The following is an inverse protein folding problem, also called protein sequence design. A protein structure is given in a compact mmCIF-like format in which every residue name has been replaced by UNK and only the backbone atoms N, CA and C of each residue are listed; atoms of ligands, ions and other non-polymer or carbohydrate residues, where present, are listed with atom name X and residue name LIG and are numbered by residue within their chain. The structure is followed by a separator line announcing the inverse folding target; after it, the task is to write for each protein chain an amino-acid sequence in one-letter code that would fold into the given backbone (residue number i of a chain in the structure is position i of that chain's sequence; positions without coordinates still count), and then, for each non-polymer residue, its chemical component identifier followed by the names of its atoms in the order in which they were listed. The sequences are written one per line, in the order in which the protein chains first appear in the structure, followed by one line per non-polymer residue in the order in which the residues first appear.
data_IF_207081565566
#
_entry.id   IF_207081565566
#
_cell.length_a   1.000
_cell.length_b   1.000
_cell.length_c   1.000
_cell.angle_alpha   90.00
_cell.angle_beta   90.00
_cell.angle_gamma   90.00
#
_symmetry.space_group_name_H-M   'P 1'
#
loop_
_entity.id
_entity.type
_entity.pdbx_description
1 polymer ?
#
# COMPACT_ATOMS: atom_id res chain seq x y z
N UNK A 1 43.68 -8.86 12.53
CA UNK A 1 42.59 -9.82 12.69
C UNK A 1 41.29 -9.01 13.09
N UNK A 2 40.40 -8.55 11.96
CA UNK A 2 39.13 -7.91 12.69
C UNK A 2 38.48 -8.83 12.99
N UNK A 3 37.81 -9.51 13.79
CA UNK A 3 36.84 -10.30 14.15
C UNK A 3 35.31 -9.58 13.37
N UNK A 4 35.06 -10.41 11.88
CA UNK A 4 33.91 -10.65 11.17
C UNK A 4 32.79 -10.57 12.13
N UNK A 5 32.45 -10.65 13.39
CA UNK A 5 31.12 -11.19 13.77
C UNK A 5 31.26 -9.67 14.45
N UNK A 6 31.37 -8.72 14.22
CA UNK A 6 30.32 -6.75 14.63
C UNK A 6 29.53 -6.76 13.62
N UNK A 7 29.81 -7.04 12.41
CA UNK A 7 29.15 -6.29 11.74
C UNK A 7 27.82 -7.30 11.16
N UNK A 8 27.48 -7.75 11.65
CA UNK A 8 25.92 -8.42 11.44
C UNK A 8 25.01 -7.44 12.32
N UNK A 9 25.28 -6.93 13.52
CA UNK A 9 24.16 -7.22 14.24
C UNK A 9 23.68 -5.33 13.87
N UNK A 10 24.50 -5.00 13.31
CA UNK A 10 25.08 -3.14 12.84
C UNK A 10 23.56 -3.46 11.13
N UNK A 11 23.89 -3.87 10.55
CA UNK A 11 23.33 -4.46 9.54
C UNK A 11 21.07 -5.36 9.37
N UNK A 12 21.41 -5.59 10.52
CA UNK A 12 20.37 -5.68 10.91
C UNK A 12 19.47 -4.78 11.89
N UNK A 13 19.64 -4.04 12.27
CA UNK A 13 19.48 -2.62 13.10
C UNK A 13 19.19 -2.09 11.49
N UNK A 14 20.45 -1.29 10.80
CA UNK A 14 20.18 -0.63 9.81
C UNK A 14 18.69 -0.81 8.97
N UNK A 15 18.85 -2.24 8.55
CA UNK A 15 17.61 -3.24 7.66
C UNK A 15 16.14 -2.55 8.92
N UNK A 16 16.00 -2.36 9.86
CA UNK A 16 14.98 -2.44 10.87
C UNK A 16 14.75 -1.12 10.80
N UNK A 17 15.59 -0.12 10.72
CA UNK A 17 15.53 1.34 10.67
C UNK A 17 15.41 1.61 9.02
N UNK A 18 15.46 0.73 8.27
CA UNK A 18 14.68 1.37 6.53
C UNK A 18 13.56 0.87 6.58
N UNK A 19 13.22 -0.33 7.35
CA UNK A 19 12.08 -0.78 7.33
C UNK A 19 10.91 0.64 8.58
N UNK A 20 10.84 0.70 8.81
CA UNK A 20 10.69 1.72 9.74
C UNK A 20 10.38 2.89 8.93
N UNK A 21 11.41 3.05 8.51
CA UNK A 21 11.01 4.75 8.07
C UNK A 21 10.65 4.57 6.29
N UNK A 22 10.40 3.12 5.75
CA UNK A 22 9.23 3.36 4.53
C UNK A 22 8.06 3.01 5.09
N UNK A 23 7.83 2.21 6.44
CA UNK A 23 6.33 1.87 7.09
C UNK A 23 5.94 3.50 7.23
N UNK A 24 6.58 4.48 8.08
CA UNK A 24 6.94 5.68 8.16
C UNK A 24 5.85 6.57 7.04
N UNK A 25 6.64 6.66 5.98
CA UNK A 25 6.59 7.31 4.56
C UNK A 25 5.18 6.81 4.61
N UNK A 26 4.73 5.27 4.11
CA UNK A 26 3.37 4.77 3.67
C UNK A 26 2.24 5.87 4.34
N UNK A 27 2.59 5.42 5.54
CA UNK A 27 1.49 6.12 6.10
C UNK A 27 1.34 7.99 6.09
N UNK A 28 2.38 8.60 5.97
CA UNK A 28 2.48 9.99 5.43
C UNK A 28 2.10 10.37 4.22
N UNK A 29 1.83 9.33 3.15
CA UNK A 29 1.45 9.26 1.93
C UNK A 29 -0.05 9.51 2.38
N UNK A 30 -0.39 7.98 3.03
CA UNK A 30 -2.25 7.68 3.16
C UNK A 30 -2.73 9.62 3.68
N UNK A 31 -1.84 9.64 4.96
CA UNK A 31 -3.11 10.76 5.28
C UNK A 31 -2.56 11.61 5.06
N UNK A 32 -1.47 11.92 4.08
CA UNK A 32 -1.64 13.06 2.70
C UNK A 32 -2.74 13.28 1.79
N UNK A 33 -2.75 12.05 1.38
CA UNK A 33 -3.82 11.69 -0.04
C UNK A 33 -5.72 11.99 0.71
N UNK A 34 -5.54 11.43 1.87
CA UNK A 34 -7.16 11.41 2.63
C UNK A 34 -7.03 12.32 2.69
N UNK A 35 -6.26 13.84 3.71
CA UNK A 35 -6.52 14.80 3.90
C UNK A 35 -6.86 15.97 2.80
N UNK A 36 -5.87 15.47 1.61
CA UNK A 36 -5.94 16.37 0.07
C UNK A 36 -7.55 16.11 -0.47
N UNK A 37 -8.40 14.93 -0.28
CA UNK A 37 -9.44 14.35 -1.04
C UNK A 37 -10.16 15.04 -0.31
N UNK A 38 -10.52 15.30 1.53
CA UNK A 38 -11.77 15.69 2.66
C UNK A 38 -11.53 16.96 2.46
N UNK A 39 -10.70 17.96 2.19
CA UNK A 39 -10.25 19.05 1.96
C UNK A 39 -10.89 19.54 0.55
N UNK A 40 -10.69 19.01 -0.79
CA UNK A 40 -11.22 19.47 -1.97
C UNK A 40 -12.96 18.85 -1.77
N UNK A 41 -13.71 18.01 -1.17
CA UNK A 41 -14.63 17.42 -0.58
C UNK A 41 -15.47 18.24 0.05
N UNK A 42 -14.89 19.16 0.78
CA UNK A 42 -15.65 20.25 1.42
C UNK A 42 -16.62 21.11 0.61
N UNK A 43 -16.48 21.28 -0.86
CA UNK A 43 -17.39 21.57 -1.77
C UNK A 43 -16.75 21.08 -3.11
N UNK A 44 -18.22 20.50 -3.08
CA UNK A 44 -17.73 18.57 -4.27
C UNK A 44 -18.67 19.67 -5.37
N UNK A 45 -19.32 20.41 -5.28
CA UNK A 45 -19.88 21.34 -6.45
C UNK A 45 -19.05 22.14 -7.00
N UNK A 46 -18.65 22.60 -6.17
CA UNK A 46 -17.48 23.60 -7.40
C UNK A 46 -15.97 22.93 -7.88
N UNK A 47 -15.62 22.35 -6.98
CA UNK A 47 -14.61 21.14 -7.35
C UNK A 47 -15.03 20.41 -9.09
N UNK A 48 -16.42 20.01 -8.85
CA UNK A 48 -16.81 19.60 -10.09
C UNK A 48 -16.95 20.85 -11.17
N UNK A 49 -17.02 21.62 -11.01
CA UNK A 49 -17.50 22.53 -12.00
C UNK A 49 -15.56 23.26 -12.51
N UNK A 50 -15.41 23.30 -11.70
CA UNK A 50 -13.84 23.66 -12.25
C UNK A 50 -13.23 22.74 -12.82
N UNK A 51 -13.09 20.92 -12.83
CA UNK A 51 -12.72 20.50 -13.12
C UNK A 51 -13.39 19.77 -14.46
N UNK A 52 -14.57 19.99 -14.32
CA UNK A 52 -15.47 18.79 -15.45
C UNK A 52 -15.62 17.77 -14.77
N UNK A 53 -17.06 16.99 -15.34
CA UNK A 53 -17.16 16.12 -15.22
C UNK A 53 -16.20 14.74 -15.35
N UNK A 54 -15.48 14.58 -16.36
CA UNK A 54 -14.52 13.61 -16.75
C UNK A 54 -13.47 13.68 -15.67
N UNK A 55 -12.70 14.76 -15.36
CA UNK A 55 -11.45 15.00 -14.21
C UNK A 55 -12.53 14.68 -12.94
N UNK A 56 -13.08 15.20 -12.93
CA UNK A 56 -13.91 14.92 -11.23
C UNK A 56 -13.86 12.93 -10.97
N UNK A 57 -14.64 12.76 -11.83
CA UNK A 57 -14.92 11.16 -11.55
C UNK A 57 -13.39 10.33 -11.62
N UNK A 58 -12.25 11.17 -12.12
CA UNK A 58 -10.75 10.73 -11.97
C UNK A 58 -10.42 10.79 -11.08
N UNK A 59 -10.75 12.27 -10.38
CA UNK A 59 -9.74 12.68 -9.28
C UNK A 59 -10.69 11.69 -8.06
N UNK A 60 -11.85 11.07 -7.88
CA UNK A 60 -12.26 10.56 -7.35
C UNK A 60 -11.81 9.01 -7.06
N UNK A 61 -11.32 8.57 -8.27
CA UNK A 61 -10.76 7.58 -8.29
C UNK A 61 -9.59 7.13 -7.87
N UNK A 62 -9.10 8.04 -8.25
CA UNK A 62 -6.95 8.33 -7.88
C UNK A 62 -7.03 8.72 -6.61
N UNK A 63 -7.90 9.04 -5.34
CA UNK A 63 -7.76 9.48 -3.98
C UNK A 63 -8.61 9.06 -3.04
N UNK A 64 -10.11 8.52 -3.50
CA UNK A 64 -10.69 7.80 -2.93
C UNK A 64 -10.59 6.33 -3.00
N UNK A 65 -10.48 6.00 -4.15
CA UNK A 65 -10.21 4.63 -4.84
C UNK A 65 -9.30 4.10 -4.05
N UNK A 66 -8.05 5.18 -4.18
CA UNK A 66 -7.05 4.22 -3.71
C UNK A 66 -7.33 3.67 -2.33
N UNK A 67 -7.48 5.48 -1.72
CA UNK A 67 -7.92 4.55 -0.06
C UNK A 67 -8.79 3.98 0.52
N UNK A 68 -9.69 3.63 -0.42
CA UNK A 68 -10.82 2.99 0.04
C UNK A 68 -10.43 1.26 -0.48
N UNK A 69 -9.29 1.42 -1.62
CA UNK A 69 -8.44 -0.24 -2.00
C UNK A 69 -7.27 -0.18 -1.05
N UNK A 70 -6.81 0.35 -0.50
CA UNK A 70 -6.16 0.22 0.35
C UNK A 70 -6.57 -0.44 1.65
N UNK A 71 -7.88 0.25 2.02
CA UNK A 71 -8.98 -0.16 3.65
C UNK A 71 -9.28 -1.23 3.37
N UNK A 72 -9.73 -1.45 2.03
CA UNK A 72 -10.43 -2.63 1.78
C UNK A 72 -9.58 -4.05 1.38
N UNK A 73 -8.67 -4.15 1.13
CA UNK A 73 -7.68 -4.87 1.46
C UNK A 73 -7.78 -5.95 1.94
N UNK A 74 -6.73 -5.94 3.51
CA UNK A 74 -7.22 -6.97 4.22
C UNK A 74 -8.63 -8.03 4.25
N UNK A 75 -9.44 -7.30 3.93
CA UNK A 75 -10.57 -8.09 4.02
C UNK A 75 -11.37 -8.95 2.56
N UNK A 76 -10.81 -8.50 1.54
CA UNK A 76 -10.67 -8.87 0.36
C UNK A 76 -9.44 -10.02 1.17
N UNK A 77 -8.67 -10.13 1.05
CA UNK A 77 -7.67 -11.66 1.54
C UNK A 77 -7.66 -12.07 2.38
N UNK A 78 -8.70 -12.18 3.54
CA UNK A 78 -9.63 -13.04 4.49
C UNK A 78 -10.62 -13.32 3.63
N UNK A 79 -11.21 -13.04 2.86
CA UNK A 79 -12.74 -13.47 2.41
C UNK A 79 -12.28 -14.21 1.25
N UNK A 80 -11.26 -13.97 0.38
CA UNK A 80 -10.29 -15.16 -0.79
C UNK A 80 -9.86 -16.16 0.08
N UNK A 81 -9.18 -16.08 0.99
CA UNK A 81 -8.80 -17.47 1.89
C UNK A 81 -9.59 -18.22 2.04
N UNK A 82 -11.64 -17.65 2.87
CA UNK A 82 -12.23 -18.38 3.40
C UNK A 82 -12.74 -19.13 2.04
N UNK A 83 -13.29 -18.59 0.70
CA UNK A 83 -13.50 -19.05 0.05
C UNK A 83 -12.34 -20.54 -0.74
N UNK A 84 -11.12 -19.96 -0.71
CA UNK A 84 -10.04 -21.24 -1.15
C UNK A 84 -10.40 -22.46 -0.06
N UNK A 85 -10.53 -21.84 1.24
CA UNK A 85 -11.10 -22.89 1.98
C UNK A 85 -12.05 -23.89 1.54
N UNK A 86 -13.14 -23.21 1.84
CA UNK A 86 -14.66 -24.09 1.52
C UNK A 86 -14.30 -24.52 0.47
N UNK A 87 -14.36 -24.13 -0.91
CA UNK A 87 -13.62 -24.48 -2.22
C UNK A 87 -12.78 -26.45 -2.00
N UNK A 88 -11.38 -26.37 -0.69
CA UNK A 88 -10.55 -27.40 -0.35
C UNK A 88 -11.20 -28.33 0.23
N UNK A 89 -12.38 -28.05 1.32
CA UNK A 89 -13.57 -28.78 1.91
C UNK A 89 -14.85 -28.76 1.59
N UNK A 90 -14.68 -29.01 0.07
CA UNK A 90 -16.12 -28.97 -0.68
C UNK A 90 -17.24 -28.69 0.23
N UNK A 91 -16.86 -27.84 0.71
CA UNK A 91 -18.51 -27.18 1.62
C UNK A 91 -19.50 -26.18 0.58
N UNK A 92 -20.71 -27.00 0.79
CA UNK A 92 -21.87 -26.81 0.08
C UNK A 92 -21.98 -24.89 0.33
N UNK A 93 -21.43 -24.38 -0.67
CA UNK A 93 -21.79 -22.70 -0.45
C UNK A 93 -22.86 -22.45 -1.30
N UNK A 94 -23.89 -21.67 -0.53
CA UNK A 94 -24.88 -20.70 -1.03
C UNK A 94 -24.42 -19.94 -2.34
N UNK A 95 -25.39 -19.84 -3.21
CA UNK A 95 -24.81 -19.32 -4.37
C UNK A 95 -24.58 -17.50 -4.62
N UNK A 96 -25.06 -16.87 -3.69
CA UNK A 96 -24.78 -15.71 -3.11
C UNK A 96 -23.34 -15.67 -2.89
N UNK A 97 -23.14 -15.99 -1.98
CA UNK A 97 -22.26 -16.35 -1.24
C UNK A 97 -20.64 -16.55 -2.16
N UNK A 98 -21.13 -17.71 -3.10
CA UNK A 98 -20.34 -18.03 -4.32
C UNK A 98 -19.66 -17.04 -5.13
N UNK A 99 -20.97 -16.49 -5.34
CA UNK A 99 -20.62 -14.99 -6.17
C UNK A 99 -20.05 -14.10 -5.95
N UNK A 100 -20.05 -13.43 -4.63
CA UNK A 100 -19.50 -12.34 -3.96
C UNK A 100 -18.01 -12.77 -3.90
N UNK A 101 -17.50 -13.82 -3.03
CA UNK A 101 -16.37 -14.45 -2.91
C UNK A 101 -15.57 -14.61 -4.01
N UNK A 102 -15.95 -15.17 -5.62
CA UNK A 102 -15.57 -14.96 -6.95
C UNK A 102 -15.29 -13.64 -7.17
N UNK A 103 -16.11 -12.74 -7.34
CA UNK A 103 -16.44 -11.25 -7.40
C UNK A 103 -14.29 -10.52 -6.83
N UNK A 104 -14.60 -10.95 -5.51
CA UNK A 104 -13.62 -10.66 -4.51
C UNK A 104 -12.31 -11.27 -5.19
N UNK A 105 -12.42 -12.38 -5.57
CA UNK A 105 -10.96 -13.12 -5.77
C UNK A 105 -10.67 -12.66 -6.94
N UNK A 106 -11.77 -12.52 -7.97
CA UNK A 106 -11.41 -11.27 -9.70
C UNK A 106 -10.97 -10.30 -9.61
N UNK A 107 -11.60 -9.46 -8.50
CA UNK A 107 -10.94 -8.16 -8.02
C UNK A 107 -9.38 -8.21 -7.41
N UNK A 108 -9.24 -8.75 -6.52
CA UNK A 108 -8.11 -9.10 -5.97
C UNK A 108 -6.79 -9.69 -7.21
N UNK A 109 -7.07 -10.75 -7.87
CA UNK A 109 -6.14 -11.51 -9.41
C UNK A 109 -6.18 -10.17 -10.18
N UNK A 110 -6.91 -9.50 -10.81
CA UNK A 110 -7.32 -8.89 -11.91
C UNK A 110 -5.82 -7.34 -11.22
N UNK A 111 -5.88 -6.86 -10.19
CA UNK A 111 -5.17 -5.55 -9.40
C UNK A 111 -3.99 -6.23 -9.45
N UNK A 112 -3.91 -7.75 -8.74
CA UNK A 112 -2.14 -7.68 -9.08
C UNK A 112 -1.85 -8.05 -10.50
N UNK A 113 -2.20 -8.72 -11.13
CA UNK A 113 -1.58 -9.39 -12.79
C UNK A 113 -2.04 -7.71 -13.49
N UNK A 114 -2.88 -6.83 -13.23
CA UNK A 114 -2.63 -5.52 -13.93
C UNK A 114 -1.07 -4.97 -13.45
N UNK A 115 -0.82 -4.56 -11.91
CA UNK A 115 0.38 -4.12 -11.02
C UNK A 115 2.03 -4.90 -11.67
N UNK A 116 1.78 -6.48 -12.03
CA UNK A 116 3.00 -7.40 -12.54
C UNK A 116 3.09 -7.27 -14.03
N UNK A 117 1.98 -6.77 -14.72
CA UNK A 117 1.85 -6.68 -16.37
C UNK A 117 2.52 -5.44 -16.46
N UNK A 118 2.43 -4.24 -15.52
CA UNK A 118 2.66 -2.86 -15.50
C UNK A 118 4.46 -3.12 -15.57
N UNK A 119 4.67 -3.19 -14.43
CA UNK A 119 6.06 -3.75 -14.13
C UNK A 119 6.96 -4.51 -15.08
N UNK A 120 6.40 -5.63 -15.24
CA UNK A 120 7.03 -6.20 -16.65
C UNK A 120 7.19 -5.72 -17.53
N UNK A 121 6.77 -4.88 -18.20
CA UNK A 121 6.35 -3.70 -19.37
C UNK A 121 7.44 -2.60 -19.04
N UNK A 122 7.69 -2.15 -18.02
CA UNK A 122 8.37 -0.83 -17.57
C UNK A 122 9.76 -1.37 -17.36
N UNK A 123 9.99 -2.40 -16.74
CA UNK A 123 11.58 -2.86 -16.47
C UNK A 123 12.28 -3.19 -17.77
N UNK A 124 13.73 -3.10 -17.36
CA UNK A 124 14.97 -3.00 -18.26
C UNK A 124 14.81 -4.19 -18.02
N UNK A 125 15.42 -4.72 -19.55
CA UNK A 125 15.85 -6.19 -19.58
C UNK A 125 16.63 -6.99 -18.24
N UNK A 126 17.71 -6.59 -18.20
CA UNK A 126 18.91 -6.47 -16.46
C UNK A 126 17.53 -6.77 -15.24
N UNK A 127 16.95 -5.95 -14.86
CA UNK A 127 16.39 -6.10 -13.99
C UNK A 127 15.07 -7.29 -14.26
N UNK A 128 14.78 -7.60 -15.21
CA UNK A 128 13.84 -9.05 -15.60
C UNK A 128 14.00 -9.82 -14.59
N UNK A 129 15.52 -10.04 -14.56
CA UNK A 129 16.10 -11.41 -14.17
C UNK A 129 15.56 -11.65 -12.51
N UNK A 130 15.10 -10.69 -11.57
CA UNK A 130 14.72 -10.68 -10.49
C UNK A 130 13.40 -10.18 -10.11
N UNK A 131 12.56 -10.46 -11.56
CA UNK A 131 11.04 -10.26 -11.22
C UNK A 131 10.46 -11.23 -10.53
N UNK A 132 10.84 -12.37 -10.46
CA UNK A 132 10.21 -13.26 -9.52
C UNK A 132 10.19 -12.71 -8.34
N UNK A 133 11.06 -12.22 -7.90
CA UNK A 133 11.20 -11.84 -6.37
C UNK A 133 9.93 -10.48 -6.16
N UNK A 134 10.06 -10.10 -7.05
CA UNK A 134 8.80 -8.88 -7.11
C UNK A 134 7.27 -9.56 -7.10
N UNK A 135 7.30 -10.35 -7.54
CA UNK A 135 5.70 -11.45 -7.46
C UNK A 135 5.14 -12.22 -6.58
N UNK A 136 6.94 -12.62 -5.37
CA UNK A 136 6.67 -13.36 -4.33
C UNK A 136 6.56 -12.26 -3.14
N UNK A 137 7.02 -11.14 -3.45
CA UNK A 137 6.97 -10.20 -1.88
C UNK A 137 5.57 -9.23 -2.48
N UNK A 138 4.96 -9.06 -3.84
CA UNK A 138 4.27 -8.30 -3.86
C UNK A 138 2.68 -8.36 -3.13
N UNK A 139 2.26 -9.64 -2.55
CA UNK A 139 1.36 -9.95 -1.75
C UNK A 139 1.45 -8.93 -0.15
N UNK A 140 2.64 -9.80 0.24
CA UNK A 140 3.11 -8.69 1.56
C UNK A 140 3.10 -7.50 1.22
N UNK A 141 3.66 -6.16 0.34
CA UNK A 141 3.96 -5.30 0.14
C UNK A 141 2.87 -4.45 0.33
N UNK A 142 1.75 -5.17 -0.14
CA UNK A 142 0.40 -4.31 -0.32
C UNK A 142 -0.29 -4.62 0.94
N UNK A 143 0.08 -5.66 1.61
CA UNK A 143 -0.59 -5.89 3.26
C UNK A 143 0.22 -4.87 4.07
N UNK A 144 1.60 -4.24 4.19
CA UNK A 144 1.79 -3.67 4.61
C UNK A 144 1.66 -2.03 4.06
N UNK A 145 1.11 -2.05 2.99
CA UNK A 145 0.72 -0.65 2.42
C UNK A 145 -0.91 -0.33 2.83
N UNK A 146 -1.48 -1.53 3.25
CA UNK A 146 -2.87 -1.79 3.58
C UNK A 146 -2.93 -1.21 5.47
N UNK A 147 -1.65 -1.80 6.10
CA UNK A 147 -1.39 -1.99 7.30
C UNK A 147 -1.52 -0.25 7.78
N UNK A 148 -0.28 0.64 6.81
CA UNK A 148 -0.07 2.10 6.58
C UNK A 148 -1.30 2.89 6.53
N UNK A 149 -1.87 2.53 5.71
CA UNK A 149 -3.34 3.28 5.44
C UNK A 149 -4.51 3.34 6.67
N UNK A 150 -4.91 2.00 7.09
CA UNK A 150 -5.44 2.14 8.28
C UNK A 150 -4.59 2.87 9.62
N UNK A 151 -3.51 2.96 9.94
CA UNK A 151 -2.97 3.49 10.45
C UNK A 151 -3.08 5.07 10.02
N UNK A 152 -2.78 4.90 8.78
CA UNK A 152 -3.45 7.10 8.41
C UNK A 152 -4.57 7.56 8.49
N UNK A 153 -5.92 6.45 9.01
CA UNK A 153 -7.31 6.74 8.75
C UNK A 153 -7.08 7.44 10.35
N UNK A 154 -6.91 6.51 11.29
CA UNK A 154 -6.99 6.41 12.94
C UNK A 154 -6.30 7.48 13.33
N UNK A 155 -4.72 7.90 12.35
CA UNK A 155 -4.09 9.16 12.99
C UNK A 155 -4.71 10.23 12.60
N UNK A 156 -5.72 10.15 11.02
CA UNK A 156 -6.80 11.45 10.51
C UNK A 156 -7.49 11.87 11.31
N UNK A 157 -8.28 10.59 12.24
CA UNK A 157 -9.21 10.64 13.28
C UNK A 157 -9.06 11.48 14.47
N UNK A 158 -7.86 10.48 15.05
CA UNK A 158 -7.53 11.23 16.36
C UNK A 158 -6.79 12.39 16.65
N UNK A 159 -5.87 12.20 15.44
CA UNK A 159 -5.06 14.05 15.72
C UNK A 159 -4.40 14.38 14.10
N UNK A 160 -5.69 15.15 13.61
CA UNK A 160 -5.90 15.50 11.96
C UNK A 160 -4.79 16.09 11.94
N UNK A 161 -4.25 17.15 13.30
CA UNK A 161 -3.04 18.06 12.58
C UNK A 161 -2.03 17.97 13.03
N UNK A 162 -1.81 16.22 13.63
CA UNK A 162 -0.55 16.10 13.86
C UNK A 162 0.32 15.67 12.41
N UNK A 163 1.27 16.32 12.19
CA UNK A 163 2.62 15.77 10.92
C UNK A 163 3.56 15.29 11.56
N UNK A 164 4.25 14.14 11.24
CA UNK A 164 4.88 13.10 12.03
C UNK A 164 6.21 13.89 10.97
N UNK A 165 7.01 14.49 11.49
CA UNK A 165 8.84 15.01 10.67
C UNK A 165 9.27 13.43 10.27
N UNK A 166 10.21 13.15 9.18
CA UNK A 166 10.99 12.45 9.15
C UNK A 166 12.30 13.00 10.01
N UNK A 167 13.15 12.41 10.55
CA UNK A 167 14.03 12.34 11.15
C UNK A 167 14.87 12.70 10.49
N UNK A 168 15.52 13.58 10.25
CA UNK A 168 16.46 14.44 9.00
C UNK A 168 17.88 13.88 10.03
N UNK A 169 18.89 12.84 9.65
CA UNK A 169 20.22 12.42 10.29
C UNK A 169 20.90 13.72 9.65
N UNK A 170 21.43 14.82 10.44
CA UNK A 170 22.54 15.70 10.26
C UNK A 170 23.55 14.95 9.59
N UNK A 171 23.52 15.05 8.42
CA UNK A 171 25.15 14.93 7.29
C UNK A 171 26.36 15.21 8.23
N UNK A 172 26.82 14.12 9.20
CA UNK A 172 27.90 14.22 10.06
C UNK A 172 28.81 15.17 8.89
N UNK A 173 29.38 16.23 9.73
CA UNK A 173 30.37 17.00 9.36
C UNK A 173 31.77 15.86 9.04
N UNK A 174 32.13 15.69 7.75
CA UNK A 174 33.91 15.55 7.83
C UNK A 174 34.45 16.03 8.40
N UNK A 175 34.95 15.70 9.41
CA UNK A 175 36.11 16.70 10.33
C UNK A 175 36.79 16.36 9.04
N UNK A 176 36.89 17.13 8.32
CA UNK A 176 38.89 17.58 7.70
C UNK A 176 39.69 17.61 8.93
N UNK A 177 41.01 16.26 8.68
CA UNK A 177 41.81 16.01 9.29
C UNK A 177 42.97 16.15 8.51
#
# INVERSE_FOLDING_TARGET
MVDGNEQYPFEIINLWNQERTSANNGERWFKGWMQTWFVHMRDPMLLLRELGPGSFVIAQILFAGMALSALAHPFLLVTGLVLAVDLALAKPTGTLRTALLTIDFVNIACGYLSFLLLGWRTLALREKLGFWKIVLFTPVYWTMMSLAAWRAAWQLWRTPHLWEKTPHRPLGRATAA
#
